data_IF_254832704648
#
_entry.id   IF_254832704648
#
_cell.length_a   1.000
_cell.length_b   1.000
_cell.length_c   1.000
_cell.angle_alpha   90.00
_cell.angle_beta   90.00
_cell.angle_gamma   90.00
#
_symmetry.space_group_name_H-M   'P 1'
#
loop_
_entity.id
_entity.type
_entity.pdbx_description
1 polymer ?
#
# COMPACT_ATOMS: atom_id res chain seq x y z
N UNK A 1 9.19 4.56 -20.56
CA UNK A 1 7.98 4.89 -19.75
C UNK A 1 8.45 4.29 -18.09
N UNK A 2 8.01 5.34 -17.15
CA UNK A 2 8.52 4.73 -15.76
C UNK A 2 7.27 4.65 -14.97
N UNK A 3 6.72 3.13 -15.19
CA UNK A 3 5.63 2.93 -14.80
C UNK A 3 5.98 3.16 -12.96
N UNK A 4 4.97 3.98 -12.55
CA UNK A 4 4.87 4.19 -10.97
C UNK A 4 4.52 3.12 -10.74
N UNK A 5 4.87 2.59 -10.01
CA UNK A 5 4.26 1.64 -8.56
C UNK A 5 3.04 2.26 -7.99
N UNK A 6 1.54 1.45 -8.63
CA UNK A 6 0.59 1.96 -7.66
C UNK A 6 0.14 0.86 -7.06
N UNK A 7 -0.72 1.50 -5.54
CA UNK A 7 -1.52 0.78 -4.98
C UNK A 7 -2.01 -0.38 -5.29
N UNK A 8 -2.70 -0.50 -6.51
CA UNK A 8 -3.33 -1.46 -7.22
C UNK A 8 -2.05 -2.53 -7.66
N UNK A 9 -1.14 -2.39 -7.92
CA UNK A 9 0.13 -3.43 -8.11
C UNK A 9 0.37 -4.56 -6.76
N UNK A 10 0.42 -3.36 -5.27
CA UNK A 10 0.43 -4.28 -4.35
C UNK A 10 -0.66 -5.33 -3.77
N UNK A 11 -1.88 -4.66 -3.91
CA UNK A 11 -3.05 -5.31 -3.71
C UNK A 11 -2.90 -6.12 -4.96
N UNK A 12 -2.86 -6.30 -5.92
CA UNK A 12 -2.49 -6.97 -7.27
C UNK A 12 -1.84 -9.00 -6.81
N UNK A 13 -0.51 -8.13 -6.36
CA UNK A 13 0.49 -9.26 -5.93
C UNK A 13 -0.11 -10.13 -4.24
N UNK A 14 -0.24 -9.17 -3.98
CA UNK A 14 -0.92 -9.75 -2.52
C UNK A 14 -2.16 -10.69 -2.30
N UNK A 15 -3.02 -10.17 -3.17
CA UNK A 15 -4.04 -11.16 -3.81
C UNK A 15 -5.21 -10.07 -2.73
N UNK A 16 -5.03 -8.74 -2.24
CA UNK A 16 -5.85 -8.06 -1.66
C UNK A 16 -6.48 -7.06 -2.21
N UNK A 17 -7.52 -6.45 -1.41
CA UNK A 17 -8.10 -4.93 -2.17
C UNK A 17 -7.28 -3.23 -1.98
N UNK A 18 -7.11 -2.82 -3.08
CA UNK A 18 -6.44 -1.42 -3.04
C UNK A 18 -7.02 -0.98 -1.52
N UNK A 19 -8.30 -0.71 -1.01
CA UNK A 19 -8.49 -0.12 0.38
C UNK A 19 -7.75 -1.43 1.57
N UNK A 20 -7.43 -2.59 1.82
CA UNK A 20 -6.56 -2.97 2.32
C UNK A 20 -5.19 -2.71 2.34
N UNK A 21 -4.25 -2.04 0.91
CA UNK A 21 -3.45 -1.49 1.24
C UNK A 21 -3.05 -0.18 1.73
N UNK A 22 -4.69 0.80 1.30
CA UNK A 22 -4.42 1.84 2.25
C UNK A 22 -4.29 2.02 3.32
N UNK A 23 -5.62 1.30 3.83
CA UNK A 23 -5.25 0.68 5.32
C UNK A 23 -4.08 0.57 6.01
N UNK A 24 -3.81 -0.78 5.24
CA UNK A 24 -2.47 -1.09 6.07
C UNK A 24 -1.33 -0.21 6.27
N UNK A 25 -1.22 0.66 4.90
CA UNK A 25 -0.27 1.74 4.86
C UNK A 25 -0.40 2.80 5.93
N UNK A 26 -1.70 3.11 6.38
CA UNK A 26 -2.27 3.86 7.44
C UNK A 26 -1.94 3.80 8.63
N UNK A 27 -1.55 2.12 8.93
CA UNK A 27 -1.60 1.84 10.64
C UNK A 27 -2.98 1.48 10.76
N UNK A 28 -4.23 1.09 10.09
CA UNK A 28 -5.65 0.91 10.50
C UNK A 28 -5.74 -0.01 11.13
N UNK A 29 -6.56 -0.02 12.24
CA UNK A 29 -6.43 -1.72 13.08
C UNK A 29 -7.54 -2.89 12.40
N UNK A 30 -8.00 -2.31 11.53
CA UNK A 30 -9.04 -2.99 10.34
C UNK A 30 -7.78 -3.80 9.58
N UNK A 31 -6.85 -3.96 9.55
CA UNK A 31 -5.61 -4.64 8.79
C UNK A 31 -4.99 -5.83 9.99
N UNK A 32 -5.11 -7.03 9.60
CA UNK A 32 -4.20 -7.78 10.68
C UNK A 32 -2.83 -7.34 10.38
N UNK A 33 -2.41 -6.91 11.75
CA UNK A 33 -0.81 -6.80 11.47
C UNK A 33 0.50 -7.86 11.06
N UNK A 34 -0.36 -8.72 10.78
CA UNK A 34 1.21 -10.05 10.17
C UNK A 34 0.96 -9.41 8.90
N UNK A 35 -0.55 -9.32 7.95
CA UNK A 35 -0.83 -8.95 6.51
C UNK A 35 -0.23 -7.35 6.23
N UNK A 36 -0.98 -6.84 7.01
CA UNK A 36 -0.15 -5.07 7.45
C UNK A 36 1.64 -4.79 7.18
N UNK A 37 2.30 -5.97 8.03
CA UNK A 37 3.71 -5.82 7.59
C UNK A 37 4.25 -6.68 6.51
N UNK A 38 3.70 -7.76 6.13
CA UNK A 38 3.98 -8.09 4.68
C UNK A 38 3.47 -7.04 3.44
N UNK A 39 2.42 -6.42 3.54
CA UNK A 39 2.07 -5.37 2.62
C UNK A 39 3.43 -3.83 2.62
N UNK A 40 3.64 -3.90 4.03
CA UNK A 40 4.83 -3.00 3.49
C UNK A 40 6.14 -2.89 3.62
N UNK A 41 6.16 -4.66 3.64
CA UNK A 41 7.56 -5.29 3.21
C UNK A 41 7.58 -5.20 1.80
N UNK A 42 6.40 -5.87 0.67
CA UNK A 42 6.53 -6.24 -0.34
C UNK A 42 6.40 -4.55 -0.82
N UNK A 43 5.31 -3.67 -0.27
CA UNK A 43 5.79 -2.06 -0.58
C UNK A 43 7.39 -1.51 -0.92
N UNK A 44 8.13 -1.69 0.46
CA UNK A 44 9.46 -1.02 0.34
C UNK A 44 10.44 -2.23 -1.15
N UNK A 45 9.98 -3.36 -0.52
CA UNK A 45 10.79 -4.43 -1.75
C UNK A 45 10.57 -3.74 -3.13
N UNK A 46 9.42 -3.41 -3.65
CA UNK A 46 9.21 -3.16 -4.91
C UNK A 46 9.69 -1.34 -5.10
N UNK A 47 9.87 -0.61 -4.11
CA UNK A 47 10.29 0.50 -4.20
C UNK A 47 9.07 1.53 -4.20
N UNK A 48 8.13 1.10 -3.22
CA UNK A 48 6.87 1.45 -3.72
C UNK A 48 7.43 2.43 -2.24
N UNK A 49 7.05 4.17 -2.29
CA UNK A 49 7.58 5.33 -1.46
C UNK A 49 5.83 5.46 -0.65
N UNK A 50 5.80 5.24 0.01
CA UNK A 50 4.47 6.18 0.61
C UNK A 50 4.61 7.57 0.45
N UNK A 51 4.07 8.19 -0.53
CA UNK A 51 4.21 9.62 -0.60
C UNK A 51 3.01 10.07 0.24
N UNK A 52 3.11 10.47 1.51
CA UNK A 52 1.98 11.38 2.28
C UNK A 52 1.56 12.47 1.59
N UNK A 53 1.98 12.86 0.66
CA UNK A 53 1.61 13.79 0.03
C UNK A 53 0.57 13.90 -0.87
N UNK A 54 0.75 12.22 -1.96
CA UNK A 54 -0.80 11.81 -2.30
C UNK A 54 -2.07 11.66 -1.33
N UNK A 55 -1.87 11.26 -0.04
CA UNK A 55 -3.08 11.47 0.67
C UNK A 55 -4.22 12.55 0.82
N UNK A 56 -3.11 13.74 0.96
CA UNK A 56 -3.83 14.78 1.51
C UNK A 56 -4.56 15.36 -0.21
N UNK A 57 -4.37 15.26 -1.14
CA UNK A 57 -5.34 15.59 -2.56
C UNK A 57 -6.36 15.00 -3.50
N UNK A 58 -7.26 14.05 -1.68
CA UNK A 58 -8.11 13.64 -1.94
C UNK A 58 -9.13 14.14 -0.84
N UNK A 59 -9.37 15.50 -1.05
CA UNK A 59 -10.91 16.31 -0.61
C UNK A 59 -11.64 16.19 -1.88
#
# INVERSE_FOLDING_TARGET
MAQKIKLSTIADALGVSTATVSLALRDSPLVAGATRERIKEHARAIGYIYNRRAASLRT
#
